data_IF_836215188610
#
_entry.id   IF_836215188610
#
_cell.length_a   1.000
_cell.length_b   1.000
_cell.length_c   1.000
_cell.angle_alpha   90.00
_cell.angle_beta   90.00
_cell.angle_gamma   90.00
#
_symmetry.space_group_name_H-M   'P 1'
#
loop_
_entity.id
_entity.type
_entity.pdbx_description
1 polymer ?
#
# COMPACT_ATOMS: atom_id res chain seq x y z
N UNK A 1 -5.53 0.44 20.14
CA UNK A 1 -5.99 -0.93 20.24
C UNK A 1 -5.54 -1.89 21.24
N UNK A 2 -5.77 -2.05 21.89
CA UNK A 2 -5.36 -3.48 22.67
C UNK A 2 -5.17 -4.74 22.22
N UNK A 3 -4.80 -4.62 21.00
CA UNK A 3 -4.40 -5.81 19.74
C UNK A 3 -2.95 -6.44 20.46
N UNK A 4 -3.44 -8.00 20.16
CA UNK A 4 -2.12 -9.02 20.48
C UNK A 4 -0.54 -8.47 19.35
N UNK A 5 -1.28 -8.33 17.92
CA UNK A 5 -0.56 -7.94 17.30
C UNK A 5 -0.17 -6.45 17.46
N UNK A 6 1.47 -6.13 17.12
CA UNK A 6 2.19 -5.03 17.29
C UNK A 6 1.63 -4.04 15.94
N UNK A 7 1.36 -4.82 14.82
CA UNK A 7 1.31 -3.68 14.06
C UNK A 7 -0.38 -3.26 13.87
N UNK A 8 -0.81 -3.84 15.05
CA UNK A 8 -2.60 -3.31 15.04
C UNK A 8 -2.21 -2.31 16.53
N UNK A 9 -1.35 -2.54 17.25
CA UNK A 9 -1.31 -1.71 18.83
C UNK A 9 -1.29 -0.59 18.48
N UNK A 10 -0.43 0.16 17.87
CA UNK A 10 0.13 1.49 17.70
C UNK A 10 0.50 1.27 16.31
N UNK A 11 -0.48 1.79 15.31
CA UNK A 11 0.01 1.68 14.12
C UNK A 11 0.20 2.88 13.63
N UNK A 12 1.35 3.81 12.71
CA UNK A 12 1.39 4.80 12.54
C UNK A 12 0.78 5.18 10.98
N UNK A 13 0.00 6.30 11.60
CA UNK A 13 -0.61 7.14 9.93
C UNK A 13 -0.06 7.90 9.42
N UNK A 14 0.84 8.57 9.91
CA UNK A 14 1.93 9.72 9.15
C UNK A 14 3.25 9.58 9.05
N UNK A 15 3.79 10.07 8.04
CA UNK A 15 5.53 10.07 8.48
C UNK A 15 5.58 11.66 8.19
N UNK A 16 7.15 12.38 8.94
CA UNK A 16 7.31 13.48 8.21
C UNK A 16 8.65 13.46 7.37
N UNK A 17 8.40 13.88 6.06
CA UNK A 17 9.49 13.63 5.40
C UNK A 17 9.85 15.18 4.50
N UNK A 18 10.51 16.03 4.95
CA UNK A 18 10.92 17.40 4.48
C UNK A 18 11.43 17.14 2.94
N UNK A 19 11.04 16.84 2.24
CA UNK A 19 12.19 16.77 0.39
C UNK A 19 11.30 17.30 0.15
N UNK A 20 11.89 17.49 -1.43
CA UNK A 20 11.43 18.01 -2.33
C UNK A 20 10.38 16.75 -3.35
N UNK A 21 8.84 16.73 -3.65
CA UNK A 21 8.15 16.20 -4.45
C UNK A 21 8.37 16.58 -5.88
N UNK A 22 8.67 15.27 -6.74
CA UNK A 22 8.79 15.61 -7.95
C UNK A 22 7.15 16.42 -8.42
N UNK A 23 6.02 16.22 -8.13
CA UNK A 23 4.42 16.79 -8.45
C UNK A 23 4.33 17.90 -7.76
N UNK A 24 4.57 17.79 -6.19
CA UNK A 24 3.77 19.27 -5.57
C UNK A 24 5.16 19.99 -5.01
N UNK A 25 6.27 19.40 -5.31
CA UNK A 25 7.43 20.65 -4.87
C UNK A 25 7.46 20.40 -3.10
N UNK A 26 7.29 21.57 -2.47
CA UNK A 26 7.40 21.72 -1.55
C UNK A 26 6.27 21.64 -0.53
N UNK A 27 5.56 21.53 -1.15
CA UNK A 27 4.10 21.97 -0.18
C UNK A 27 3.51 21.06 0.87
N UNK A 28 4.40 19.54 0.66
CA UNK A 28 3.97 18.89 2.09
C UNK A 28 5.24 18.22 2.83
N UNK A 29 5.35 18.08 4.13
CA UNK A 29 6.11 17.77 4.49
C UNK A 29 5.34 16.44 5.42
N UNK A 30 3.62 15.88 5.44
CA UNK A 30 3.49 15.00 5.87
C UNK A 30 2.75 14.09 5.28
N UNK A 31 3.19 12.88 5.34
CA UNK A 31 2.46 11.67 4.04
C UNK A 31 1.85 10.90 4.80
N UNK A 32 1.28 10.18 4.95
CA UNK A 32 0.13 9.03 5.52
C UNK A 32 0.74 7.75 4.73
N UNK A 33 1.13 6.94 5.65
CA UNK A 33 1.69 5.65 5.70
C UNK A 33 0.65 4.67 4.58
N UNK A 34 1.19 3.86 4.63
CA UNK A 34 0.11 2.70 3.19
C UNK A 34 -1.49 2.47 4.34
N UNK A 35 -0.52 1.80 5.49
CA UNK A 35 -2.49 1.26 5.95
C UNK A 35 -3.19 2.05 5.95
N UNK A 36 -2.93 3.42 6.00
CA UNK A 36 -3.74 4.40 6.86
C UNK A 36 -4.17 5.18 5.20
N UNK A 37 -3.61 5.19 4.28
CA UNK A 37 -4.08 5.54 2.90
C UNK A 37 -4.42 4.59 2.20
N UNK A 38 -4.41 3.63 1.85
CA UNK A 38 -4.86 2.25 1.13
C UNK A 38 -6.35 2.67 1.22
N UNK A 39 -7.16 2.08 2.12
CA UNK A 39 -8.24 1.91 2.31
C UNK A 39 -9.46 3.43 1.63
N UNK A 40 -8.71 4.61 2.14
CA UNK A 40 -9.00 6.04 2.11
C UNK A 40 -9.09 6.08 0.68
N UNK A 41 -7.81 6.30 -0.49
CA UNK A 41 -7.79 6.02 -1.48
C UNK A 41 -8.68 5.18 -2.00
N UNK A 42 -8.81 3.98 -2.25
CA UNK A 42 -9.84 3.21 -2.55
C UNK A 42 -11.44 3.00 -2.28
N UNK A 43 -11.82 3.82 -1.24
CA UNK A 43 -13.06 4.43 -0.65
C UNK A 43 -12.99 5.68 -1.80
N UNK A 44 -12.70 6.62 -1.68
CA UNK A 44 -12.93 7.69 -2.40
C UNK A 44 -13.21 7.39 -4.14
N UNK A 45 -12.52 6.67 -4.31
CA UNK A 45 -12.77 6.47 -6.00
C UNK A 45 -13.86 5.29 -6.10
N UNK A 46 -14.56 4.62 -4.82
CA UNK A 46 -15.90 3.51 -4.82
C UNK A 46 -15.17 2.09 -5.67
N UNK A 47 -13.75 1.94 -5.36
CA UNK A 47 -13.46 1.03 -5.44
C UNK A 47 -13.74 -0.59 -5.08
N UNK A 48 -14.85 -1.89 -4.92
CA UNK A 48 -15.30 -2.41 -4.81
C UNK A 48 -14.59 -3.70 -4.11
N UNK A 49 -13.37 -4.01 -4.63
CA UNK A 49 -12.13 -4.85 -4.47
C UNK A 49 -10.96 -4.23 -4.08
N UNK A 50 -10.58 -3.91 -3.18
CA UNK A 50 -9.60 -3.14 -2.51
C UNK A 50 -7.98 -4.67 -2.49
N UNK A 51 -7.70 -4.27 -2.89
CA UNK A 51 -6.72 -5.01 -3.79
C UNK A 51 -5.34 -4.98 -3.21
N UNK A 52 -4.70 -5.89 -2.07
CA UNK A 52 -3.13 -5.96 -2.18
C UNK A 52 -2.58 -7.43 -1.97
N UNK A 53 -1.03 -7.14 -1.45
CA UNK A 53 -0.30 -8.24 -1.20
C UNK A 53 -0.60 -8.80 -0.12
N UNK A 54 -0.53 -10.37 -0.29
CA UNK A 54 -0.29 -11.14 1.48
C UNK A 54 0.32 -10.42 2.62
N UNK A 55 1.42 -9.53 2.57
CA UNK A 55 2.06 -9.10 3.67
C UNK A 55 0.96 -8.23 4.29
N UNK A 56 0.03 -8.10 3.90
CA UNK A 56 -0.94 -7.19 4.58
C UNK A 56 -2.35 -7.65 4.71
N UNK A 57 -2.41 -9.16 5.03
CA UNK A 57 -2.80 -10.27 5.54
C UNK A 57 -3.74 -9.68 7.33
N UNK A 58 -2.39 -9.98 7.97
CA UNK A 58 -2.91 -9.72 9.06
C UNK A 58 -3.04 -7.97 9.47
N UNK A 59 -3.00 -7.27 8.66
CA UNK A 59 -3.67 -5.47 8.65
C UNK A 59 -5.03 -5.55 8.42
N UNK A 60 -5.77 -6.80 7.78
CA UNK A 60 -7.10 -6.25 7.84
C UNK A 60 -8.05 -5.56 8.14
N UNK A 61 -7.91 -6.47 10.06
CA UNK A 61 -9.04 -5.32 11.04
C UNK A 61 -8.28 -4.01 11.31
N UNK A 62 -7.05 -3.29 11.20
CA UNK A 62 -6.78 -2.27 10.47
C UNK A 62 -7.38 -1.39 9.15
N UNK A 63 -7.44 -2.04 8.33
CA UNK A 63 -8.37 -1.66 7.44
C UNK A 63 -9.46 -1.12 7.89
N UNK A 64 -10.28 -2.01 7.88
CA UNK A 64 -11.85 -2.09 8.22
C UNK A 64 -11.91 -1.02 9.88
N UNK A 65 -10.92 -1.22 10.42
CA UNK A 65 -11.44 -0.15 11.79
C UNK A 65 -11.18 1.37 10.89
N UNK A 66 -10.23 1.48 10.42
CA UNK A 66 -9.86 3.06 9.67
C UNK A 66 -10.92 4.11 9.17
N UNK A 67 -11.72 2.91 8.30
CA UNK A 67 -12.69 3.07 7.04
C UNK A 67 -14.16 3.32 8.33
N UNK A 68 -14.22 2.58 8.99
CA UNK A 68 -15.40 2.59 10.05
C UNK A 68 -15.22 4.03 10.95
N UNK A 69 -14.02 4.17 11.55
CA UNK A 69 -13.87 5.47 12.43
C UNK A 69 -14.08 6.68 11.61
N UNK A 70 -13.58 6.73 9.97
CA UNK A 70 -13.80 7.67 9.21
C UNK A 70 -15.05 8.21 9.13
N UNK A 71 -16.11 6.74 8.98
CA UNK A 71 -17.83 6.69 8.71
C UNK A 71 -17.45 7.24 6.99
N UNK A 72 -16.77 6.47 6.11
CA UNK A 72 -16.74 6.57 4.71
C UNK A 72 -16.64 4.97 4.11
N UNK A 73 -17.02 5.16 2.82
CA UNK A 73 -17.31 3.76 1.95
C UNK A 73 -16.05 2.53 2.37
N UNK A 74 -16.51 1.31 2.48
CA UNK A 74 -15.82 0.55 2.92
C UNK A 74 -15.49 -0.62 2.04
N UNK A 75 -14.45 -0.79 1.16
CA UNK A 75 -14.38 -1.43 0.34
C UNK A 75 -14.01 -3.03 0.73
N UNK A 76 -14.17 -4.48 0.15
CA UNK A 76 -13.37 -5.11 0.76
C UNK A 76 -12.12 -5.42 0.45
N UNK A 77 -11.37 -5.78 1.58
CA UNK A 77 -9.66 -5.51 1.37
C UNK A 77 -9.47 -7.22 0.90
N UNK A 78 -8.72 -7.92 -0.07
CA UNK A 78 -8.51 -8.86 -0.99
C UNK A 78 -6.54 -9.26 -0.89
N UNK A 79 -6.54 -10.17 -0.41
CA UNK A 79 -4.90 -10.06 -0.75
C UNK A 79 -4.66 -11.36 -1.72
N UNK A 80 -3.79 -11.35 -2.45
CA UNK A 80 -3.27 -12.28 -2.95
C UNK A 80 -1.89 -12.51 -2.98
N UNK A 81 -1.66 -13.87 -3.42
CA UNK A 81 0.37 -14.30 -3.31
C UNK A 81 0.63 -13.41 -4.32
N UNK A 82 1.95 -14.01 -4.08
CA UNK A 82 2.79 -13.56 -5.30
C UNK A 82 3.39 -14.60 -6.08
N UNK A 83 3.25 -14.26 -7.45
CA UNK A 83 3.70 -14.91 -8.69
C UNK A 83 4.95 -15.42 -8.77
N UNK A 84 5.29 -16.44 -8.37
CA UNK A 84 7.12 -17.08 -8.38
C UNK A 84 6.69 -17.71 -10.10
N UNK A 85 7.87 -17.19 -10.86
CA UNK A 85 7.72 -17.90 -12.17
C UNK A 85 9.28 -18.20 -11.96
N UNK A 86 9.34 -19.71 -12.65
CA UNK A 86 10.92 -20.35 -13.22
C UNK A 86 11.32 -20.23 -14.21
N UNK A 87 12.42 -20.01 -14.66
CA UNK A 87 13.48 -19.97 -15.68
C UNK A 87 13.44 -18.67 -15.80
N UNK A 88 13.08 -17.58 -15.57
CA UNK A 88 12.97 -16.63 -15.69
C UNK A 88 13.79 -15.97 -15.16
N UNK A 89 14.58 -14.61 -15.45
CA UNK A 89 15.20 -13.38 -15.13
C UNK A 89 14.48 -12.63 -14.78
N UNK A 90 14.30 -12.39 -13.37
CA UNK A 90 13.85 -11.24 -12.39
C UNK A 90 15.04 -10.03 -11.89
N UNK A 91 16.26 -10.29 -12.45
CA UNK A 91 16.95 -8.89 -12.51
C UNK A 91 16.73 -8.21 -13.26
N UNK A 92 16.47 -6.53 -12.48
CA UNK A 92 15.99 -5.35 -13.65
C UNK A 92 17.21 -5.07 -14.22
N UNK A 93 18.50 -5.07 -14.14
CA UNK A 93 19.60 -5.02 -14.84
C UNK A 93 19.61 -5.65 -16.50
N UNK A 94 19.30 -7.16 -16.12
CA UNK A 94 19.06 -8.22 -16.90
C UNK A 94 18.21 -7.79 -18.08
N UNK A 95 16.78 -7.39 -17.27
CA UNK A 95 15.62 -7.36 -17.90
C UNK A 95 15.74 -6.14 -18.85
N UNK A 96 16.68 -5.51 -18.40
CA UNK A 96 17.07 -3.79 -19.09
C UNK A 96 18.10 -4.07 -20.18
N UNK A 97 18.88 -4.98 -20.56
CA UNK A 97 19.87 -5.27 -21.22
C UNK A 97 19.26 -6.25 -22.78
N UNK A 98 18.35 -7.06 -21.90
CA UNK A 98 17.58 -7.70 -22.82
C UNK A 98 16.50 -6.85 -24.02
N UNK A 99 15.95 -5.55 -23.00
CA UNK A 99 15.10 -5.00 -23.84
C UNK A 99 15.70 -4.10 -24.85
N UNK A 100 17.24 -3.36 -24.59
CA UNK A 100 18.39 -2.63 -25.23
C UNK A 100 18.62 -3.90 -26.51
N UNK A 101 19.10 -4.80 -26.48
CA UNK A 101 19.04 -5.73 -27.47
C UNK A 101 17.73 -5.89 -28.57
N UNK A 102 16.69 -6.20 -27.84
CA UNK A 102 15.31 -6.28 -28.97
C UNK A 102 14.82 -5.31 -29.59
N UNK A 103 15.65 -3.44 -29.29
CA UNK A 103 15.24 -2.51 -30.36
C UNK A 103 16.49 -2.60 -31.14
#
# INVERSE_FOLDING_TARGET
>A
MAAANLNLRDPVMYRILRAHHHRTGDAWCIYPMYDFAHGQSDSIERITHSICTLEFEDHRPLYDWYLEQLEIYRPQQIEFDRLNVTYTLLSKRKLLALVQVMK
#
